data_IF_480443587287
#
_entry.id   IF_480443587287
#
_cell.length_a   1.000
_cell.length_b   1.000
_cell.length_c   1.000
_cell.angle_alpha   90.00
_cell.angle_beta   90.00
_cell.angle_gamma   90.00
#
_symmetry.space_group_name_H-M   'P 1'
#
loop_
_entity.id
_entity.type
_entity.pdbx_description
1 polymer ?
#
# COMPACT_ATOMS: atom_id res chain seq x y z
N UNK A 1 13.63 40.87 -34.89
CA UNK A 1 13.24 39.10 -34.78
C UNK A 1 13.60 38.23 -34.34
N UNK A 2 14.43 37.86 -33.33
CA UNK A 2 15.63 37.12 -33.47
C UNK A 2 14.46 35.65 -33.38
N UNK A 3 15.07 35.06 -33.84
CA UNK A 3 14.29 33.63 -33.41
C UNK A 3 15.24 32.32 -32.01
N UNK A 4 14.62 32.07 -31.42
CA UNK A 4 14.50 31.43 -30.02
C UNK A 4 15.67 29.99 -30.56
N UNK A 5 16.71 29.90 -29.94
CA UNK A 5 17.33 28.80 -29.98
C UNK A 5 16.17 26.95 -29.72
N UNK A 6 16.46 26.78 -30.58
CA UNK A 6 15.81 25.40 -30.45
C UNK A 6 16.75 24.55 -29.04
N UNK A 7 16.06 24.28 -27.94
CA UNK A 7 16.02 23.36 -27.12
C UNK A 7 16.50 21.94 -27.74
N UNK A 8 18.25 21.78 -26.85
CA UNK A 8 18.91 20.56 -26.70
C UNK A 8 18.14 19.45 -26.40
N UNK A 9 17.69 18.92 -27.18
CA UNK A 9 16.98 17.22 -27.14
C UNK A 9 17.85 16.54 -26.18
N UNK A 10 17.37 16.25 -25.45
CA UNK A 10 17.96 15.08 -23.97
C UNK A 10 18.36 13.94 -24.23
N UNK A 11 19.26 14.18 -25.38
CA UNK A 11 19.78 12.52 -26.10
C UNK A 11 21.03 11.92 -25.00
N UNK A 12 21.23 12.46 -24.08
CA UNK A 12 22.12 11.87 -22.75
C UNK A 12 21.61 11.37 -22.18
N UNK A 13 20.10 11.84 -21.89
CA UNK A 13 19.39 10.90 -20.79
C UNK A 13 18.75 9.79 -21.48
N UNK A 14 18.41 9.50 -22.84
CA UNK A 14 18.11 8.52 -23.45
C UNK A 14 19.30 7.18 -23.72
N UNK A 15 20.33 7.71 -23.57
CA UNK A 15 21.61 7.14 -23.68
C UNK A 15 21.96 6.57 -22.49
N UNK A 16 21.88 7.88 -21.16
CA UNK A 16 21.67 6.96 -20.07
C UNK A 16 20.49 5.98 -19.85
N UNK A 17 20.06 6.11 -19.21
CA UNK A 17 18.90 5.03 -19.41
C UNK A 17 18.97 4.06 -20.06
N UNK A 18 19.06 3.74 -21.71
CA UNK A 18 19.43 2.34 -22.28
C UNK A 18 20.41 1.87 -21.47
N UNK A 19 21.50 2.45 -21.32
CA UNK A 19 22.91 1.94 -20.64
C UNK A 19 22.79 1.55 -19.31
N UNK A 20 21.78 1.93 -18.99
CA UNK A 20 21.10 1.44 -17.31
C UNK A 20 20.43 0.20 -17.11
N UNK A 21 19.66 0.32 -18.74
CA UNK A 21 18.74 -0.84 -18.82
C UNK A 21 19.43 -2.18 -19.49
N UNK A 22 20.37 -1.94 -20.24
CA UNK A 22 21.00 -3.13 -20.64
C UNK A 22 22.06 -3.78 -19.18
N UNK A 23 22.67 -2.74 -18.45
CA UNK A 23 23.74 -3.11 -17.24
C UNK A 23 22.31 -3.55 -16.02
N UNK A 24 21.32 -3.23 -16.37
CA UNK A 24 20.19 -4.01 -15.52
C UNK A 24 20.10 -5.39 -15.99
N UNK A 25 19.69 -5.72 -17.12
CA UNK A 25 19.40 -6.61 -17.97
C UNK A 25 20.35 -7.84 -17.58
N UNK A 26 21.63 -7.31 -17.57
CA UNK A 26 22.73 -7.84 -17.22
C UNK A 26 22.83 -8.54 -15.77
N UNK A 27 22.68 -7.84 -15.07
CA UNK A 27 22.10 -8.01 -13.63
C UNK A 27 21.70 -9.21 -13.37
N UNK A 28 20.62 -9.73 -14.09
CA UNK A 28 19.43 -10.50 -13.91
C UNK A 28 20.28 -11.77 -14.52
N UNK A 29 21.26 -12.21 -15.33
CA UNK A 29 21.13 -13.38 -15.82
C UNK A 29 21.40 -13.98 -15.00
N UNK A 30 22.41 -13.96 -13.85
CA UNK A 30 22.60 -14.92 -13.34
C UNK A 30 21.96 -15.43 -12.02
N UNK A 31 21.02 -14.60 -11.48
CA UNK A 31 19.82 -15.07 -10.67
C UNK A 31 19.01 -15.71 -11.50
N UNK A 32 19.10 -15.45 -12.88
CA UNK A 32 17.58 -16.18 -13.69
C UNK A 32 18.47 -17.43 -13.80
N UNK A 33 20.03 -17.88 -13.90
CA UNK A 33 20.91 -19.20 -14.31
C UNK A 33 21.22 -19.93 -13.22
N UNK A 34 20.68 -19.08 -11.98
CA UNK A 34 20.75 -20.49 -10.81
C UNK A 34 19.13 -20.41 -10.38
N UNK A 35 18.38 -19.42 -10.84
CA UNK A 35 16.69 -20.23 -10.16
C UNK A 35 16.32 -21.21 -11.51
N UNK A 36 16.90 -21.17 -12.71
CA UNK A 36 16.47 -22.36 -13.81
C UNK A 36 17.32 -23.52 -13.32
N UNK A 37 18.47 -23.20 -12.97
CA UNK A 37 19.62 -24.66 -12.24
C UNK A 37 18.04 -25.15 -11.18
N UNK A 38 18.12 -24.45 -10.16
CA UNK A 38 17.69 -24.98 -8.89
C UNK A 38 16.11 -25.49 -9.33
N UNK A 39 14.94 -24.52 -10.32
CA UNK A 39 13.62 -25.40 -10.67
C UNK A 39 13.98 -26.47 -11.39
N UNK A 40 15.03 -27.16 -12.06
CA UNK A 40 15.31 -28.11 -12.51
C UNK A 40 15.45 -29.00 -11.88
N UNK A 41 16.17 -29.04 -10.86
CA UNK A 41 16.76 -29.84 -9.72
C UNK A 41 15.62 -30.15 -9.03
N UNK A 42 15.16 -29.14 -8.48
CA UNK A 42 13.95 -29.54 -7.87
C UNK A 42 12.80 -30.46 -8.80
N UNK A 43 12.43 -30.31 -9.99
CA UNK A 43 11.74 -31.32 -11.18
C UNK A 43 10.45 -30.10 -10.91
N UNK A 44 10.40 -29.01 -10.67
CA UNK A 44 9.05 -27.70 -10.34
C UNK A 44 9.08 -26.68 -11.89
N UNK A 45 8.15 -27.36 -13.31
CA UNK A 45 7.87 -26.42 -13.70
C UNK A 45 7.94 -24.79 -13.19
N UNK A 46 8.80 -24.33 -14.01
CA UNK A 46 9.20 -22.58 -13.63
C UNK A 46 7.43 -21.74 -13.64
N UNK A 47 6.45 -22.18 -14.53
CA UNK A 47 4.85 -21.56 -13.65
C UNK A 47 4.23 -21.98 -12.66
N UNK A 48 5.18 -22.62 -11.87
CA UNK A 48 4.98 -22.94 -10.05
C UNK A 48 6.03 -22.57 -9.41
N UNK A 49 6.83 -21.51 -9.85
CA UNK A 49 8.10 -21.20 -9.34
C UNK A 49 7.56 -19.28 -8.79
N UNK A 50 7.05 -18.67 -7.48
CA UNK A 50 7.15 -17.75 -6.97
C UNK A 50 8.48 -16.86 -6.65
N UNK A 51 8.72 -15.34 -7.40
CA UNK A 51 10.09 -15.31 -6.98
C UNK A 51 9.86 -13.88 -5.92
N UNK A 52 9.85 -13.80 -5.02
CA UNK A 52 9.29 -13.04 -4.11
C UNK A 52 11.15 -11.81 -3.85
N UNK A 53 10.08 -10.57 -4.60
CA UNK A 53 11.01 -9.60 -4.72
C UNK A 53 11.09 -8.18 -3.61
N UNK A 54 11.75 -7.28 -2.88
CA UNK A 54 11.45 -6.51 -2.12
C UNK A 54 10.75 -5.56 -2.53
N UNK A 55 10.66 -4.68 -3.43
CA UNK A 55 9.76 -3.65 -4.35
C UNK A 55 9.11 -4.59 -5.65
N UNK A 56 8.09 -4.06 -5.48
CA UNK A 56 6.98 -3.52 -6.92
C UNK A 56 7.82 -3.37 -8.36
N UNK A 57 8.51 -1.79 -7.93
CA UNK A 57 9.30 -1.58 -9.26
C UNK A 57 10.16 -2.91 -9.63
N UNK A 58 10.86 -4.07 -9.17
CA UNK A 58 11.66 -4.66 -9.73
C UNK A 58 10.58 -5.78 -10.04
N UNK A 59 9.58 -6.12 -9.89
CA UNK A 59 8.40 -6.93 -10.57
C UNK A 59 8.42 -6.64 -11.46
N UNK A 60 8.53 -5.51 -12.76
CA UNK A 60 8.08 -5.41 -13.92
C UNK A 60 9.88 -5.23 -14.71
N UNK A 61 10.92 -4.90 -14.56
CA UNK A 61 11.85 -4.61 -14.27
C UNK A 61 12.50 -6.51 -14.43
N UNK A 62 12.22 -7.36 -13.65
CA UNK A 62 12.66 -8.63 -13.50
C UNK A 62 11.78 -9.73 -14.93
N UNK A 63 10.71 -9.52 -15.11
CA UNK A 63 9.09 -9.66 -16.07
C UNK A 63 9.92 -9.49 -17.53
N UNK A 64 10.30 -8.20 -17.45
CA UNK A 64 11.39 -7.65 -18.79
C UNK A 64 12.64 -8.48 -19.02
N UNK A 65 13.62 -8.10 -18.35
CA UNK A 65 14.66 -8.93 -18.30
C UNK A 65 14.32 -10.57 -18.74
N UNK A 66 13.52 -11.39 -18.40
CA UNK A 66 13.48 -13.02 -18.22
C UNK A 66 12.53 -12.87 -19.63
N UNK A 67 11.86 -11.53 -19.92
CA UNK A 67 11.16 -12.14 -21.24
C UNK A 67 12.42 -11.79 -22.61
N UNK A 68 13.12 -11.00 -22.23
CA UNK A 68 13.94 -10.86 -23.08
C UNK A 68 15.28 -12.42 -23.54
N UNK A 69 15.18 -12.81 -22.33
CA UNK A 69 15.95 -13.97 -21.84
C UNK A 69 15.35 -14.92 -22.42
N UNK A 70 13.83 -15.03 -22.81
CA UNK A 70 13.07 -16.48 -23.36
C UNK A 70 12.83 -15.99 -24.64
N UNK A 71 13.12 -15.12 -25.20
CA UNK A 71 12.90 -15.19 -27.08
C UNK A 71 13.42 -15.93 -27.79
N UNK A 72 14.48 -17.26 -26.88
CA UNK A 72 15.31 -18.09 -27.60
C UNK A 72 14.85 -19.37 -26.90
N UNK A 73 13.96 -19.57 -26.49
CA UNK A 73 13.03 -21.13 -25.68
C UNK A 73 11.59 -20.64 -24.99
N UNK A 74 10.91 -21.59 -25.75
CA UNK A 74 9.77 -22.08 -24.79
C UNK A 74 9.20 -22.19 -24.76
N UNK A 75 8.71 -21.58 -23.00
CA UNK A 75 8.62 -22.32 -21.54
C UNK A 75 8.14 -20.83 -20.60
N UNK A 76 6.95 -21.41 -19.67
CA UNK A 76 6.26 -20.40 -18.99
C UNK A 76 7.02 -20.07 -18.05
N UNK A 77 6.71 -18.23 -17.73
CA UNK A 77 7.62 -17.68 -16.47
C UNK A 77 7.38 -18.13 -15.10
N UNK A 78 8.33 -17.93 -14.24
CA UNK A 78 7.82 -17.23 -12.90
C UNK A 78 7.32 -16.40 -12.50
N UNK A 79 6.43 -16.70 -11.62
CA UNK A 79 5.84 -15.30 -10.65
C UNK A 79 6.62 -14.33 -9.91
N UNK A 80 6.80 -13.44 -10.83
CA UNK A 80 7.35 -12.13 -10.00
C UNK A 80 6.62 -11.15 -9.04
N UNK A 81 6.63 -11.26 -7.81
CA UNK A 81 5.74 -10.83 -6.70
C UNK A 81 6.56 -10.31 -5.62
N UNK A 82 5.99 -9.26 -5.34
CA UNK A 82 6.01 -8.79 -3.87
C UNK A 82 6.01 -10.09 -2.52
N UNK A 83 7.04 -9.60 -1.08
CA UNK A 83 6.10 -10.37 -0.38
C UNK A 83 4.74 -9.91 0.33
N UNK A 84 4.14 -8.49 0.31
CA UNK A 84 2.98 -8.13 0.68
C UNK A 84 1.75 -8.36 -0.90
N UNK A 85 1.82 -8.73 -1.84
CA UNK A 85 0.98 -9.23 -2.91
C UNK A 85 1.21 -10.70 -2.88
N UNK A 86 2.25 -11.48 -2.22
CA UNK A 86 1.99 -12.47 -2.17
C UNK A 86 1.38 -13.38 -1.24
N UNK A 87 1.71 -12.01 -0.04
CA UNK A 87 1.12 -12.26 1.41
C UNK A 87 -1.05 -12.73 1.14
N UNK A 88 -0.99 -11.59 0.59
CA UNK A 88 -2.12 -11.08 0.13
C UNK A 88 -3.19 -12.07 -0.73
N UNK A 89 -2.27 -12.77 -1.35
CA UNK A 89 -2.78 -13.82 -2.54
C UNK A 89 -3.05 -15.61 -1.48
N UNK A 90 -1.77 -15.37 -0.81
CA UNK A 90 -2.56 -16.33 0.18
C UNK A 90 -3.39 -16.64 1.06
N UNK A 91 -3.80 -15.69 1.48
CA UNK A 91 -4.86 -15.74 2.58
C UNK A 91 -5.44 -14.17 2.77
N UNK A 92 -6.78 -14.54 2.15
CA UNK A 92 -7.50 -12.85 2.53
C UNK A 92 -8.12 -12.82 3.48
N UNK A 93 -7.06 -12.59 4.52
CA UNK A 93 -7.47 -11.99 5.93
C UNK A 93 -8.48 -11.00 5.58
N UNK A 94 -9.62 -11.51 6.25
CA UNK A 94 -11.11 -10.47 5.59
C UNK A 94 -11.27 -9.21 6.80
N UNK A 95 -11.07 -8.30 6.82
CA UNK A 95 -11.84 -7.16 7.76
C UNK A 95 -13.03 -7.79 8.10
N UNK A 96 -13.70 -7.46 9.33
CA UNK A 96 -15.05 -7.33 9.86
C UNK A 96 -15.93 -6.47 9.44
N UNK A 97 -17.09 -6.35 9.06
CA UNK A 97 -18.02 -5.35 8.58
C UNK A 97 -17.55 -4.21 8.98
N UNK A 98 -16.93 -3.58 10.16
CA UNK A 98 -16.78 -2.85 10.87
C UNK A 98 -14.95 -2.22 10.97
N UNK A 99 -14.10 -3.17 10.33
CA UNK A 99 -12.66 -2.99 10.28
C UNK A 99 -12.37 -2.12 8.66
N UNK A 100 -11.08 -1.28 9.66
CA UNK A 100 -10.74 -0.84 8.44
C UNK A 100 -10.15 -1.39 7.35
N UNK A 101 -10.78 -1.49 6.36
CA UNK A 101 -10.44 -2.41 4.79
C UNK A 101 -9.42 -2.42 4.04
N UNK A 102 -9.19 -0.98 4.35
CA UNK A 102 -8.27 0.22 3.04
C UNK A 102 -9.45 -0.11 1.56
N UNK A 103 -10.61 -0.44 1.34
CA UNK A 103 -11.16 -0.08 0.36
C UNK A 103 -12.35 0.88 0.10
N UNK A 104 -12.16 2.09 -0.72
CA UNK A 104 -12.81 3.21 -0.17
C UNK A 104 -14.07 3.50 -0.31
N UNK A 105 -14.46 2.00 -0.89
CA UNK A 105 -16.46 1.97 -0.91
C UNK A 105 -16.72 1.94 0.30
N UNK A 106 -15.76 0.77 1.02
CA UNK A 106 -16.45 0.11 2.10
C UNK A 106 -15.91 1.12 3.46
N UNK A 107 -14.66 1.76 3.73
CA UNK A 107 -14.20 2.27 4.59
C UNK A 107 -15.19 4.10 4.57
N UNK A 108 -16.10 4.13 3.33
CA UNK A 108 -16.92 5.31 3.65
C UNK A 108 -18.00 4.88 4.15
N UNK A 109 -18.76 4.17 4.12
CA UNK A 109 -20.15 3.34 4.61
C UNK A 109 -19.80 3.41 6.54
N UNK A 110 -18.39 2.89 6.43
CA UNK A 110 -18.37 2.57 7.78
C UNK A 110 -18.59 3.96 8.47
N UNK A 111 -17.09 5.15 7.67
CA UNK A 111 -16.93 6.39 8.38
C UNK A 111 -18.07 6.85 8.44
N UNK A 112 -18.98 6.88 7.64
CA UNK A 112 -20.56 7.78 7.58
C UNK A 112 -21.22 6.87 8.58
N UNK A 113 -21.25 5.88 9.27
CA UNK A 113 -21.95 5.35 10.05
C UNK A 113 -21.79 6.00 11.44
N UNK A 114 -20.07 6.29 11.73
CA UNK A 114 -19.47 6.67 12.44
C UNK A 114 -19.52 8.32 13.23
N UNK A 115 -19.42 8.89 12.15
CA UNK A 115 -19.70 10.17 11.91
C UNK A 115 -21.83 10.26 12.41
N UNK A 116 -22.27 9.55 11.46
CA UNK A 116 -23.76 9.43 12.31
C UNK A 116 -24.31 9.26 13.67
N UNK A 117 -23.69 8.87 14.34
CA UNK A 117 -23.66 8.41 15.64
C UNK A 117 -23.32 9.33 17.01
N UNK A 118 -22.47 10.55 15.96
CA UNK A 118 -21.80 11.51 16.69
C UNK A 118 -22.18 12.83 16.59
N UNK A 119 -22.49 13.29 15.85
CA UNK A 119 -22.84 13.95 14.53
C UNK A 119 -24.46 14.18 14.81
N UNK A 120 -25.03 15.64 14.84
CA UNK A 120 -26.23 15.81 15.14
C UNK A 120 -26.88 15.64 12.85
N UNK A 121 -27.81 15.37 13.49
CA UNK A 121 -29.13 14.64 11.65
C UNK A 121 -28.81 16.50 11.33
N UNK A 122 -28.86 17.62 12.07
CA UNK A 122 -29.34 18.78 10.96
C UNK A 122 -28.11 19.19 10.41
N UNK A 123 -26.60 18.71 10.92
CA UNK A 123 -25.36 19.22 10.19
C UNK A 123 -25.50 19.83 8.44
N UNK A 124 -24.95 20.29 8.03
CA UNK A 124 -24.94 20.45 6.85
C UNK A 124 -24.57 18.84 5.76
N UNK A 125 -24.75 18.63 4.93
CA UNK A 125 -24.51 17.82 4.00
C UNK A 125 -22.91 17.82 3.31
N UNK A 126 -22.66 18.97 3.13
CA UNK A 126 -21.32 19.56 2.67
C UNK A 126 -20.35 19.09 3.85
N UNK A 127 -20.56 19.68 4.89
CA UNK A 127 -19.37 19.36 6.13
C UNK A 127 -19.88 17.43 6.61
N UNK A 128 -20.54 17.13 6.61
CA UNK A 128 -20.58 16.13 6.71
C UNK A 128 -19.65 15.03 6.06
N UNK A 129 -20.09 15.15 4.83
CA UNK A 129 -18.61 14.14 3.61
C UNK A 129 -17.54 14.56 3.49
N UNK A 130 -17.26 16.17 3.96
CA UNK A 130 -15.76 16.34 4.70
C UNK A 130 -15.30 15.40 5.88
N UNK A 131 -15.99 15.53 6.90
CA UNK A 131 -16.21 14.83 8.47
C UNK A 131 -15.60 13.08 8.11
N UNK A 132 -16.34 13.07 6.79
CA UNK A 132 -16.30 11.35 6.34
C UNK A 132 -14.87 11.11 5.70
N UNK A 133 -14.81 12.08 5.17
CA UNK A 133 -13.12 11.66 4.52
C UNK A 133 -12.02 12.11 5.05
N UNK A 134 -12.49 13.29 6.15
CA UNK A 134 -10.91 13.19 7.11
C UNK A 134 -10.95 12.21 7.78
N UNK A 135 -12.10 11.27 8.54
CA UNK A 135 -12.08 10.29 9.72
C UNK A 135 -11.11 9.35 8.64
N UNK A 136 -11.59 8.72 7.35
CA UNK A 136 -11.02 7.78 6.83
C UNK A 136 -9.57 8.17 6.74
N UNK A 137 -8.78 8.90 6.03
CA UNK A 137 -7.65 9.75 5.59
C UNK A 137 -6.88 9.68 7.43
N UNK A 138 -7.96 9.99 8.53
CA UNK A 138 -6.96 9.69 9.88
C UNK A 138 -6.91 8.42 10.47
N UNK A 139 -7.96 7.48 10.30
CA UNK A 139 -7.96 6.26 10.57
C UNK A 139 -6.87 5.64 10.06
N UNK A 140 -6.97 5.88 8.79
CA UNK A 140 -5.81 4.74 7.52
C UNK A 140 -4.34 5.47 7.99
N UNK A 141 -4.05 6.28 8.97
CA UNK A 141 -2.95 6.98 8.71
C UNK A 141 -2.23 6.25 9.92
N UNK A 142 -3.44 5.80 11.00
CA UNK A 142 -3.52 5.06 12.41
C UNK A 142 -3.10 3.48 12.12
N UNK A 143 -3.70 3.23 11.28
CA UNK A 143 -4.21 1.95 10.73
C UNK A 143 -2.66 0.67 10.98
N UNK A 144 -1.81 1.03 10.30
CA UNK A 144 -0.14 0.38 10.41
C UNK A 144 0.19 0.56 11.93
N UNK A 145 -0.17 1.80 12.81
CA UNK A 145 0.72 2.12 14.18
C UNK A 145 -0.19 0.97 14.89
N UNK A 146 -1.47 1.04 15.20
CA UNK A 146 -2.54 0.19 15.87
C UNK A 146 -2.23 -1.38 15.00
N UNK A 147 -2.12 -1.78 13.95
CA UNK A 147 -1.49 -2.91 13.68
C UNK A 147 -0.72 -3.54 14.41
N UNK A 148 0.80 -2.31 14.30
CA UNK A 148 1.96 -3.32 15.15
C UNK A 148 1.62 -3.43 16.60
N UNK A 149 0.42 -3.42 17.18
CA UNK A 149 0.18 -3.62 18.57
C UNK A 149 -0.34 -5.37 18.53
N UNK A 150 -0.26 -5.84 19.41
CA UNK A 150 -0.37 -7.06 19.61
C UNK A 150 -2.19 -6.71 20.17
N UNK A 151 -2.95 -8.19 19.71
CA UNK A 151 -4.30 -8.14 19.26
C UNK A 151 -5.35 -7.56 20.41
N UNK A 152 -4.32 -8.04 21.56
CA UNK A 152 -5.16 -8.15 23.35
C UNK A 152 -4.92 -6.34 23.61
N UNK A 153 -3.46 -5.63 23.20
CA UNK A 153 -3.33 -4.45 23.58
C UNK A 153 -3.75 -3.67 22.91
N UNK A 154 -4.38 -3.50 21.37
CA UNK A 154 -4.86 -2.21 20.59
C UNK A 154 -5.87 -1.51 21.15
N UNK A 155 -6.54 -2.34 21.72
CA UNK A 155 -7.99 -1.35 22.53
C UNK A 155 -7.12 -0.29 23.87
N UNK A 156 -6.34 -0.94 24.62
CA UNK A 156 -5.13 -0.19 25.29
C UNK A 156 -4.67 1.20 24.67
N UNK A 157 -4.07 0.66 23.42
CA UNK A 157 -3.34 1.42 23.06
C UNK A 157 -4.18 2.50 22.74
N UNK A 158 -5.60 2.47 21.86
CA UNK A 158 -6.41 3.56 21.23
C UNK A 158 -6.83 4.34 22.45
N UNK A 159 -7.02 4.04 23.57
CA UNK A 159 -7.07 5.01 24.73
C UNK A 159 -6.21 5.82 25.07
N UNK A 160 -4.68 5.69 25.25
CA UNK A 160 -3.96 6.11 25.53
C UNK A 160 -3.81 6.91 24.28
N UNK A 161 -4.05 7.29 23.33
CA UNK A 161 -3.65 7.81 21.88
C UNK A 161 -5.14 9.14 22.38
N UNK A 162 -6.12 8.84 22.43
CA UNK A 162 -7.34 9.51 22.94
C UNK A 162 -7.27 9.94 23.91
N UNK A 163 -6.75 9.66 25.31
CA UNK A 163 -5.82 10.60 26.62
C UNK A 163 -4.80 11.80 25.74
N UNK A 164 -4.01 11.06 25.31
CA UNK A 164 -2.91 12.20 24.90
C UNK A 164 -3.19 12.98 23.97
N UNK A 165 -4.13 13.09 22.88
CA UNK A 165 -5.10 13.80 21.99
C UNK A 165 -5.88 14.95 22.78
N UNK A 166 -6.69 14.58 23.52
CA UNK A 166 -7.23 15.03 24.64
C UNK A 166 -6.04 16.49 25.63
N UNK A 167 -4.73 15.46 26.00
CA UNK A 167 -4.59 16.43 26.74
C UNK A 167 -3.58 17.46 25.77
N UNK A 168 -3.61 17.48 24.64
CA UNK A 168 -3.12 18.16 23.54
C UNK A 168 -4.32 19.46 22.79
N UNK A 169 -5.36 18.63 22.90
CA UNK A 169 -6.43 19.75 22.56
C UNK A 169 -6.86 20.85 23.24
N UNK A 170 -6.90 22.01 22.44
CA UNK A 170 -7.00 23.57 22.95
C UNK A 170 -7.86 24.13 21.93
N UNK A 171 -8.90 24.76 22.48
CA UNK A 171 -10.32 25.71 21.93
C UNK A 171 -11.16 25.25 21.24
N UNK A 172 -12.22 25.75 21.29
CA UNK A 172 -13.52 25.16 20.65
C UNK A 172 -13.93 25.11 19.18
N UNK A 173 -12.51 25.99 18.80
CA UNK A 173 -12.61 26.04 16.90
C UNK A 173 -12.23 24.20 16.81
N UNK A 174 -11.59 23.76 16.97
CA UNK A 174 -10.91 22.48 17.04
C UNK A 174 -11.84 21.77 17.57
N UNK A 175 -13.14 21.69 17.52
CA UNK A 175 -13.89 20.57 17.95
C UNK A 175 -14.40 19.04 17.22
N UNK A 176 -14.11 19.57 15.74
CA UNK A 176 -14.48 18.81 14.46
C UNK A 176 -13.00 17.92 14.22
N UNK A 177 -11.67 18.62 14.14
CA UNK A 177 -10.56 18.08 14.58
C UNK A 177 -10.65 17.26 15.87
N UNK A 178 -10.74 17.25 16.98
CA UNK A 178 -10.60 16.60 17.82
C UNK A 178 -11.70 15.75 17.73
N UNK A 179 -12.65 15.72 16.95
CA UNK A 179 -13.85 14.91 16.97
C UNK A 179 -13.32 13.45 16.19
N UNK A 180 -12.88 13.99 14.89
CA UNK A 180 -12.24 12.96 13.96
C UNK A 180 -10.98 12.25 14.25
N UNK A 181 -10.32 13.07 15.04
CA UNK A 181 -8.85 12.47 15.37
C UNK A 181 -9.46 11.04 17.00
N UNK A 182 -10.43 11.61 17.74
CA UNK A 182 -10.81 10.95 18.65
C UNK A 182 -11.45 9.22 17.99
N UNK A 183 -12.53 9.43 16.96
CA UNK A 183 -12.95 8.56 16.09
C UNK A 183 -12.09 7.72 15.44
N UNK A 184 -11.38 8.21 14.90
CA UNK A 184 -10.36 7.54 13.98
C UNK A 184 -9.65 6.75 14.87
N UNK A 185 -8.89 7.06 15.97
CA UNK A 185 -7.99 6.23 17.13
C UNK A 185 -8.57 4.96 17.53
N UNK A 186 -10.22 5.50 18.11
CA UNK A 186 -11.33 4.49 18.23
C UNK A 186 -11.26 3.17 17.23
N UNK A 187 -11.30 3.61 16.16
CA UNK A 187 -11.83 2.96 15.18
C UNK A 187 -10.11 1.77 14.58
N UNK A 188 -8.95 2.38 14.55
CA UNK A 188 -8.34 2.16 14.34
C UNK A 188 -7.97 1.15 15.58
N UNK A 189 -8.42 1.46 16.90
CA UNK A 189 -7.97 0.14 17.97
C UNK A 189 -8.56 -0.89 18.11
N UNK A 190 -9.95 -0.66 17.55
CA UNK A 190 -10.99 -1.59 17.37
C UNK A 190 -11.16 -2.26 16.15
N UNK A 191 -10.11 -2.40 15.27
CA UNK A 191 -10.37 -2.77 13.90
C UNK A 191 -9.10 -3.99 14.04
N UNK A 192 -9.97 -5.21 13.53
CA UNK A 192 -9.17 -6.15 13.16
C UNK A 192 -7.73 -5.70 12.21
N UNK A 193 -7.03 -6.91 12.10
CA UNK A 193 -5.84 -6.29 11.13
C UNK A 193 -5.49 -8.11 10.93
N UNK A 194 -4.29 -7.46 9.45
CA UNK A 194 -3.65 -9.46 9.41
C UNK A 194 -2.80 -8.87 10.02
N UNK A 195 -2.22 -9.94 11.63
CA UNK A 195 -1.24 -9.88 12.24
C UNK A 195 -0.23 -11.03 11.35
#
# INVERSE_FOLDING_TARGET
MTPAPARPHDESALVGAAVQADAMSCAWRAPFDELVRAAREAAVPLSRVVVLLPYGALATEARRAWAERQRQAAGLAPRFTTLRDWAAALAPWRPGSDDISHDMARDALVAAAWIERVVPARLDAGLRRELVARLIDAARQLAPLAAAQAPERRAAWAEERRAALAAAGGAASTQWESLVANLAATWAGTSAYVT
#
